data_IF_334235314447
#
_entry.id   IF_334235314447
#
_cell.length_a   1.000
_cell.length_b   1.000
_cell.length_c   1.000
_cell.angle_alpha   90.00
_cell.angle_beta   90.00
_cell.angle_gamma   90.00
#
_symmetry.space_group_name_H-M   'P 1'
#
loop_
_entity.id
_entity.type
_entity.pdbx_description
1 polymer ?
#
# COMPACT_ATOMS: atom_id res chain seq x y z
N UNK A 1 -17.67 0.12 -3.15
CA UNK A 1 -17.19 1.42 -2.61
C UNK A 1 -16.22 1.58 -3.70
N UNK A 2 -16.83 2.38 -4.33
CA UNK A 2 -15.72 3.21 -5.78
C UNK A 2 -15.77 4.45 -5.44
N UNK A 3 -14.07 4.68 -4.72
CA UNK A 3 -13.34 6.24 -4.77
C UNK A 3 -13.90 7.00 -5.88
N UNK A 4 -14.26 8.10 -6.16
CA UNK A 4 -14.38 8.87 -7.43
C UNK A 4 -13.41 9.70 -7.85
N UNK A 5 -12.72 10.04 -6.50
CA UNK A 5 -11.59 10.93 -6.21
C UNK A 5 -10.22 10.38 -5.14
N UNK A 6 -9.32 10.64 -5.51
CA UNK A 6 -8.01 10.30 -5.18
C UNK A 6 -7.54 11.24 -3.88
N UNK A 7 -8.49 12.45 -4.18
CA UNK A 7 -7.79 13.21 -2.63
C UNK A 7 -9.00 12.77 -1.19
N UNK A 8 -10.05 11.73 -1.21
CA UNK A 8 -10.65 11.20 -0.32
C UNK A 8 -10.32 9.70 0.22
N UNK A 9 -8.99 9.51 -0.18
CA UNK A 9 -7.99 8.55 0.15
C UNK A 9 -7.39 8.50 1.43
N UNK A 10 -8.09 8.39 2.95
CA UNK A 10 -7.24 8.33 3.97
C UNK A 10 -6.10 7.79 4.29
N UNK A 11 -5.18 7.88 4.64
CA UNK A 11 -3.96 8.14 5.05
C UNK A 11 -3.72 7.45 6.77
N UNK A 12 -3.45 6.73 6.75
CA UNK A 12 -3.05 5.96 8.12
C UNK A 12 -1.42 6.25 8.55
N UNK A 13 -1.63 6.14 9.70
CA UNK A 13 0.02 5.63 10.19
C UNK A 13 0.49 4.48 10.69
N UNK A 14 1.65 3.50 10.02
CA UNK A 14 1.28 2.37 10.76
C UNK A 14 2.90 2.46 11.05
N UNK A 15 3.37 1.83 12.30
CA UNK A 15 4.82 1.78 13.00
C UNK A 15 5.10 0.80 12.67
N UNK A 16 6.13 0.05 12.26
CA UNK A 16 7.11 -0.73 12.03
C UNK A 16 7.60 -1.51 13.26
N UNK A 17 7.92 -2.65 13.71
CA UNK A 17 8.76 -3.36 14.72
C UNK A 17 10.35 -2.22 14.70
N UNK A 18 10.95 -2.23 13.71
CA UNK A 18 12.15 -1.19 13.32
C UNK A 18 12.25 0.19 14.03
N UNK A 19 11.00 0.72 14.59
CA UNK A 19 10.68 2.23 14.39
C UNK A 19 10.50 3.28 13.32
N UNK A 20 10.57 2.23 12.48
CA UNK A 20 9.61 3.44 11.34
C UNK A 20 8.25 3.22 10.72
N UNK A 21 7.70 4.62 10.69
CA UNK A 21 5.90 5.08 10.78
C UNK A 21 6.40 5.57 8.76
N UNK A 22 5.41 4.86 8.71
CA UNK A 22 4.74 4.39 7.35
C UNK A 22 3.33 5.34 6.86
N UNK A 23 3.43 6.08 6.13
CA UNK A 23 1.67 6.58 5.45
C UNK A 23 1.54 6.17 5.18
N UNK A 24 0.33 4.96 5.40
CA UNK A 24 0.02 4.00 4.35
C UNK A 24 -1.77 3.97 3.99
N UNK A 25 -1.97 4.31 2.94
CA UNK A 25 -3.65 3.95 2.08
C UNK A 25 -4.65 3.59 2.99
N UNK A 26 -5.78 3.66 3.02
CA UNK A 26 -6.95 3.09 3.81
C UNK A 26 -6.84 1.26 3.32
N UNK A 27 -6.94 1.57 1.64
CA UNK A 27 -6.58 0.49 0.61
C UNK A 27 -5.59 -0.79 0.72
N UNK A 28 -4.44 -0.40 1.56
CA UNK A 28 -3.33 -1.09 1.45
C UNK A 28 -3.08 -1.62 2.66
N UNK A 29 -2.34 -3.07 2.89
CA UNK A 29 -2.16 -3.23 4.08
C UNK A 29 -0.84 -3.50 4.37
N UNK A 30 -0.66 -3.74 5.62
CA UNK A 30 0.91 -4.14 5.36
C UNK A 30 0.58 -6.09 5.93
N UNK A 31 1.29 -6.39 5.07
CA UNK A 31 1.54 -7.95 5.66
C UNK A 31 2.78 -8.31 6.16
N UNK A 32 2.72 -9.34 7.53
CA UNK A 32 4.04 -9.54 7.61
C UNK A 32 3.44 -11.32 8.52
N UNK A 33 3.72 -12.04 7.56
CA UNK A 33 3.46 -13.00 7.80
C UNK A 33 4.96 -14.37 7.64
N UNK A 34 4.99 -15.37 8.35
CA UNK A 34 6.39 -16.09 7.79
C UNK A 34 6.75 -16.74 6.77
N UNK A 35 6.57 -16.65 5.57
CA UNK A 35 6.51 -16.50 4.03
C UNK A 35 6.02 -15.42 3.85
N UNK A 36 5.79 -14.00 3.77
CA UNK A 36 5.68 -13.13 3.12
C UNK A 36 5.55 -11.76 3.73
N UNK A 37 6.62 -10.93 3.91
CA UNK A 37 6.20 -9.46 4.50
C UNK A 37 6.16 -8.60 2.78
N UNK A 38 5.39 -7.78 3.08
CA UNK A 38 4.99 -6.86 2.07
C UNK A 38 3.78 -5.92 2.20
N UNK A 39 3.32 -5.52 1.13
CA UNK A 39 2.33 -4.67 1.13
C UNK A 39 0.97 -5.38 0.05
N UNK A 40 0.20 -5.31 1.16
CA UNK A 40 -1.28 -5.64 -0.07
C UNK A 40 -2.48 -4.76 -0.36
N UNK A 41 -2.85 -4.19 -1.53
CA UNK A 41 -3.47 -3.79 -2.04
C UNK A 41 -4.81 -4.01 -2.59
N UNK A 42 -5.67 -3.63 -1.87
CA UNK A 42 -7.10 -4.18 -1.74
C UNK A 42 -8.09 -3.22 -2.40
N UNK A 43 -7.45 -2.38 -3.53
CA UNK A 43 -8.57 -2.00 -4.09
C UNK A 43 -8.96 -2.28 -5.46
N UNK A 44 -10.01 -2.75 -6.22
CA UNK A 44 -10.11 -3.00 -6.90
C UNK A 44 -9.87 -4.78 -7.25
N UNK A 45 -8.46 -5.10 -7.72
CA UNK A 45 -8.49 -6.57 -7.90
C UNK A 45 -7.04 -6.58 -6.82
N UNK A 46 -6.89 -7.76 -5.85
CA UNK A 46 -5.88 -7.66 -4.62
C UNK A 46 -5.24 -8.17 -5.88
N UNK A 47 -3.56 -7.12 -5.06
CA UNK A 47 -2.35 -7.07 -5.15
C UNK A 47 -1.36 -7.02 -4.35
N UNK A 48 -0.43 -8.13 -4.62
CA UNK A 48 0.75 -8.10 -3.19
C UNK A 48 2.48 -7.66 -3.98
N UNK A 49 2.95 -6.77 -2.82
CA UNK A 49 3.99 -6.01 -3.24
C UNK A 49 4.98 -6.62 -1.68
N UNK A 50 5.84 -7.10 -2.41
CA UNK A 50 6.44 -7.97 -1.19
C UNK A 50 8.12 -6.89 -1.17
N UNK A 51 8.30 -7.12 0.27
CA UNK A 51 9.33 -6.25 0.05
C UNK A 51 10.94 -6.91 -0.12
N UNK A 52 11.32 -5.85 -0.55
CA UNK A 52 12.95 -5.91 -1.49
C UNK A 52 13.91 -5.99 0.06
N UNK A 53 14.56 -6.71 -0.15
CA UNK A 53 16.24 -7.03 0.98
C UNK A 53 16.91 -5.32 0.47
N UNK A 54 16.61 -5.03 1.95
CA UNK A 54 17.54 -3.95 2.22
C UNK A 54 16.36 -3.00 3.57
N UNK A 55 16.72 -1.94 4.31
CA UNK A 55 16.18 -1.22 5.00
C UNK A 55 14.91 0.01 4.34
N UNK A 56 15.28 0.11 3.09
CA UNK A 56 14.48 0.62 2.61
C UNK A 56 13.54 0.04 1.76
N UNK A 57 13.70 -1.81 2.17
CA UNK A 57 12.67 -2.23 0.90
C UNK A 57 11.18 -2.47 1.24
N UNK A 58 10.62 -2.21 2.51
CA UNK A 58 9.47 -1.83 2.90
C UNK A 58 8.38 -0.45 2.15
N UNK A 59 9.80 0.63 2.16
CA UNK A 59 8.69 1.46 1.78
C UNK A 59 8.99 1.64 0.19
N UNK A 60 9.75 0.90 -0.54
CA UNK A 60 9.81 0.47 -1.58
C UNK A 60 8.75 0.04 -2.19
N UNK A 61 8.32 -1.09 -1.39
CA UNK A 61 6.94 -1.77 -2.03
C UNK A 61 6.14 -1.22 -1.35
N UNK A 62 5.66 0.13 -0.36
CA UNK A 62 4.86 0.78 -0.10
C UNK A 62 4.49 1.76 -1.65
N UNK A 63 5.55 2.03 -1.74
CA UNK A 63 5.87 3.03 -3.00
C UNK A 63 4.95 2.95 -4.31
N UNK A 64 5.27 1.39 -4.72
CA UNK A 64 4.65 0.81 -5.69
C UNK A 64 3.41 0.64 -5.76
N UNK A 65 2.66 -0.07 -4.28
CA UNK A 65 1.20 -0.19 -4.00
C UNK A 65 0.83 1.13 -4.16
N UNK A 66 1.30 1.96 -3.60
CA UNK A 66 0.74 3.64 -3.98
C UNK A 66 0.55 4.27 -5.12
N UNK A 67 0.95 3.34 -5.98
CA UNK A 67 1.38 4.33 -7.41
C UNK A 67 0.26 3.23 -7.88
N UNK A 68 0.09 1.93 -8.33
CA UNK A 68 -0.44 1.40 -8.49
C UNK A 68 -2.19 1.44 -8.23
N UNK A 69 -2.07 1.72 -6.76
CA UNK A 69 -3.78 2.05 -6.20
C UNK A 69 -3.98 3.31 -7.07
N UNK A 70 -2.91 4.43 -6.71
CA UNK A 70 -3.89 5.60 -7.58
C UNK A 70 -3.79 5.82 -8.99
N UNK A 71 -3.22 5.13 -9.91
CA UNK A 71 -3.67 4.44 -11.46
C UNK A 71 -5.34 4.03 -11.60
N UNK A 72 -5.07 2.93 -10.66
CA UNK A 72 -6.62 2.30 -10.43
C UNK A 72 -8.19 3.10 -10.42
N UNK A 73 -7.69 3.93 -8.96
CA UNK A 73 -8.86 5.34 -8.70
C UNK A 73 -8.36 5.95 -10.33
N UNK A 74 -7.97 6.45 -10.45
CA UNK A 74 -7.55 7.45 -11.79
C UNK A 74 -8.46 6.34 -13.01
N UNK A 75 -7.87 5.58 -13.10
CA UNK A 75 -8.43 4.62 -14.53
C UNK A 75 -9.76 4.22 -14.15
N UNK A 76 -10.32 3.99 -12.76
CA UNK A 76 -11.72 3.53 -12.65
C UNK A 76 -13.10 4.65 -12.21
N UNK A 77 -12.03 6.23 -11.70
CA UNK A 77 -12.98 7.07 -11.72
C UNK A 77 -13.79 7.36 -12.75
N UNK A 78 -13.29 7.06 -14.02
CA UNK A 78 -13.73 7.85 -15.51
C UNK A 78 -14.69 7.13 -16.21
#
# INVERSE_FOLDING_TARGET
MFIEDSSSIAYRQLGSADGTVFSVPEFILRVDEADFHGWQLRYGEWTDFADRPGADGAAQALQLAVEEMLERVEYRGK
#
